data_IF_356129727203
#
_entry.id   IF_356129727203
#
_cell.length_a   1.000
_cell.length_b   1.000
_cell.length_c   1.000
_cell.angle_alpha   90.00
_cell.angle_beta   90.00
_cell.angle_gamma   90.00
#
_symmetry.space_group_name_H-M   'P 1'
#
loop_
_entity.id
_entity.type
_entity.pdbx_description
1 polymer ?
#
# COMPACT_ATOMS: atom_id res chain seq x y z
N UNK A 1 42.57 29.44 -18.77
CA UNK A 1 42.98 28.26 -18.72
C UNK A 1 41.83 27.57 -17.33
N UNK A 2 42.02 28.11 -16.19
CA UNK A 2 41.05 27.72 -15.08
C UNK A 2 39.74 27.55 -15.60
N UNK A 3 38.98 28.30 -16.38
CA UNK A 3 37.32 28.45 -16.87
C UNK A 3 37.18 27.31 -17.73
N UNK A 4 37.99 27.03 -18.71
CA UNK A 4 38.11 25.61 -18.95
C UNK A 4 37.51 24.66 -18.43
N UNK A 5 38.66 23.96 -17.18
CA UNK A 5 38.35 22.72 -16.24
C UNK A 5 37.25 23.18 -15.80
N UNK A 6 37.00 24.15 -15.12
CA UNK A 6 35.89 24.33 -14.59
C UNK A 6 34.46 23.86 -15.22
N UNK A 7 34.48 24.13 -16.13
CA UNK A 7 33.31 24.32 -17.29
C UNK A 7 33.40 22.59 -17.51
N UNK A 8 34.51 21.59 -17.97
CA UNK A 8 34.40 20.49 -18.22
C UNK A 8 34.11 19.72 -17.08
N UNK A 9 34.46 19.70 -15.62
CA UNK A 9 34.11 19.30 -14.37
C UNK A 9 32.62 19.39 -14.29
N UNK A 10 32.13 20.57 -14.70
CA UNK A 10 30.48 20.29 -14.55
C UNK A 10 29.82 19.34 -15.49
N UNK A 11 30.66 19.54 -16.70
CA UNK A 11 29.66 18.10 -17.52
C UNK A 11 30.18 16.80 -17.21
N UNK A 12 31.08 16.78 -16.49
CA UNK A 12 31.53 15.15 -15.99
C UNK A 12 30.49 14.88 -14.94
N UNK A 13 30.11 15.85 -14.32
CA UNK A 13 29.21 15.52 -13.28
C UNK A 13 27.72 15.45 -13.85
N UNK A 14 27.38 15.57 -14.73
CA UNK A 14 26.08 15.03 -15.32
C UNK A 14 25.89 14.10 -16.19
N UNK A 15 27.17 13.41 -15.99
CA UNK A 15 26.57 11.70 -16.50
C UNK A 15 26.51 10.65 -15.90
N UNK A 16 26.24 10.76 -14.36
CA UNK A 16 26.38 10.21 -13.64
C UNK A 16 24.45 10.04 -13.37
N UNK A 17 24.38 8.41 -13.65
CA UNK A 17 23.05 7.85 -13.49
C UNK A 17 22.26 8.47 -12.01
N UNK A 18 22.06 8.78 -11.34
CA UNK A 18 21.42 9.17 -9.97
C UNK A 18 20.20 8.29 -9.79
N UNK A 19 20.44 7.10 -9.33
CA UNK A 19 18.93 6.05 -8.46
C UNK A 19 18.52 6.99 -8.02
N UNK A 20 17.07 6.90 -7.81
CA UNK A 20 16.40 7.12 -6.27
C UNK A 20 16.77 6.74 -5.25
N UNK A 21 16.65 6.97 -4.07
CA UNK A 21 16.97 6.49 -2.76
C UNK A 21 15.42 6.06 -2.41
N UNK A 22 15.55 5.06 -1.76
CA UNK A 22 14.33 4.47 -1.13
C UNK A 22 13.81 5.92 -0.12
N UNK A 23 12.46 5.79 0.35
CA UNK A 23 11.98 6.54 1.28
C UNK A 23 11.92 6.01 2.40
N UNK A 24 12.21 6.77 3.12
CA UNK A 24 12.21 6.68 5.05
C UNK A 24 10.93 7.39 5.27
N UNK A 25 9.57 7.13 5.97
CA UNK A 25 9.28 7.70 6.73
C UNK A 25 9.00 7.70 8.13
N UNK A 26 9.45 8.82 9.02
CA UNK A 26 9.64 8.27 10.61
C UNK A 26 9.96 9.70 11.55
N UNK A 27 9.77 9.74 12.90
CA UNK A 27 9.94 10.58 13.60
C UNK A 27 11.65 10.91 14.33
N UNK A 28 12.48 10.00 13.42
CA UNK A 28 13.70 10.37 13.82
C UNK A 28 14.75 9.45 12.08
N UNK A 29 16.01 10.22 12.10
CA UNK A 29 16.79 9.62 10.59
C UNK A 29 17.01 8.28 10.97
N UNK A 30 16.49 7.20 10.09
CA UNK A 30 17.15 5.99 10.00
C UNK A 30 17.43 5.54 8.31
N UNK A 31 18.02 4.64 8.07
CA UNK A 31 18.38 4.20 7.18
C UNK A 31 17.17 2.28 6.51
N UNK A 32 16.53 2.96 5.20
CA UNK A 32 15.54 2.40 5.37
C UNK A 32 15.70 0.69 4.50
N UNK A 33 15.28 -0.15 4.78
CA UNK A 33 15.60 -1.73 4.62
C UNK A 33 15.84 -1.75 3.11
N UNK A 34 17.06 -2.21 2.44
CA UNK A 34 17.43 -2.42 0.89
C UNK A 34 16.15 -2.83 -0.03
N UNK A 35 15.45 -3.86 0.61
CA UNK A 35 14.41 -4.14 -0.36
C UNK A 35 13.02 -3.61 -0.12
N UNK A 36 12.82 -2.54 0.55
CA UNK A 36 11.76 -1.72 0.68
C UNK A 36 12.26 -0.17 -0.39
N UNK A 37 11.14 -0.15 -0.85
CA UNK A 37 11.25 1.13 -1.46
C UNK A 37 10.20 2.19 -0.79
N UNK A 38 9.86 2.03 0.01
CA UNK A 38 9.02 2.68 0.95
C UNK A 38 9.03 2.16 2.78
N UNK A 39 9.61 2.81 3.79
CA UNK A 39 9.49 2.31 5.14
C UNK A 39 8.87 3.49 6.17
N UNK A 40 8.08 2.76 6.89
CA UNK A 40 6.98 3.63 7.77
C UNK A 40 7.81 3.27 9.38
N UNK A 41 8.47 3.94 10.00
CA UNK A 41 8.78 4.00 11.02
C UNK A 41 8.24 4.68 12.34
N UNK A 42 7.43 4.21 13.17
CA UNK A 42 7.22 4.84 14.76
C UNK A 42 7.02 3.76 15.61
N UNK A 43 7.32 3.84 16.98
CA UNK A 43 6.93 3.87 18.09
C UNK A 43 5.51 3.82 18.52
N UNK A 44 4.82 4.82 17.95
CA UNK A 44 3.66 5.26 18.07
C UNK A 44 2.69 5.69 17.89
N UNK A 45 3.24 5.54 16.45
CA UNK A 45 1.84 5.78 15.40
C UNK A 45 1.91 4.51 13.67
N UNK A 46 0.87 4.53 13.31
CA UNK A 46 0.72 3.91 12.12
C UNK A 46 0.37 4.30 10.69
N UNK A 47 0.69 3.79 9.81
CA UNK A 47 -0.20 3.82 8.65
C UNK A 47 -2.01 4.33 8.55
N UNK A 48 -2.27 5.30 8.10
CA UNK A 48 -3.83 5.65 7.95
C UNK A 48 -3.91 5.74 6.79
N UNK A 49 -4.44 4.23 5.84
CA UNK A 49 -5.02 4.09 4.90
C UNK A 49 -6.49 4.66 4.81
N UNK A 50 -6.68 5.01 3.33
CA UNK A 50 -8.29 5.34 3.06
C UNK A 50 -9.16 4.79 3.56
N UNK A 51 -10.27 5.16 4.29
CA UNK A 51 -11.21 4.93 5.23
C UNK A 51 -12.57 5.05 4.40
N UNK A 52 -13.28 3.60 3.74
CA UNK A 52 -14.35 4.01 2.66
C UNK A 52 -15.38 2.90 3.42
N UNK A 53 -16.76 3.33 3.14
CA UNK A 53 -18.12 2.68 3.14
C UNK A 53 -18.03 1.93 1.90
N UNK A 54 -18.98 0.63 1.71
CA UNK A 54 -18.72 -0.42 0.63
C UNK A 54 -19.07 0.89 -1.00
N UNK A 55 -19.99 1.54 -0.59
CA UNK A 55 -20.89 2.52 -1.39
C UNK A 55 -19.75 2.98 -2.47
N UNK A 56 -18.48 3.78 -1.28
CA UNK A 56 -17.59 4.62 -1.52
C UNK A 56 -16.76 3.74 -2.57
N UNK A 57 -16.63 2.23 -1.72
CA UNK A 57 -15.16 1.50 -2.00
C UNK A 57 -15.71 0.98 -3.75
N UNK A 58 -16.44 0.90 -4.05
CA UNK A 58 -17.20 0.14 -5.23
C UNK A 58 -17.73 1.49 -6.39
N UNK A 59 -17.88 2.48 -5.99
CA UNK A 59 -17.77 3.82 -7.06
C UNK A 59 -16.26 3.97 -6.78
N UNK A 60 -15.36 3.23 -6.96
CA UNK A 60 -13.48 3.49 -7.25
C UNK A 60 -13.64 3.07 -8.65
N UNK A 61 -13.12 4.03 -9.72
CA UNK A 61 -13.01 3.34 -11.09
C UNK A 61 -11.93 2.73 -11.11
N UNK A 62 -11.64 1.69 -11.92
CA UNK A 62 -10.71 0.90 -12.22
C UNK A 62 -9.27 0.85 -11.18
N UNK A 63 -9.82 0.08 -9.88
CA UNK A 63 -9.21 0.28 -9.04
C UNK A 63 -7.82 -0.69 -9.10
N UNK A 64 -6.49 -0.45 -9.00
CA UNK A 64 -5.19 -0.84 -9.07
C UNK A 64 -5.14 -2.71 -8.24
N UNK A 65 -4.43 -3.40 -8.90
CA UNK A 65 -4.38 -4.63 -8.52
C UNK A 65 -3.57 -4.37 -7.42
N UNK A 66 -3.89 -4.95 -5.90
CA UNK A 66 -2.98 -4.36 -4.53
C UNK A 66 -3.67 -3.14 -3.78
N UNK A 67 -4.45 -2.00 -4.34
CA UNK A 67 -5.10 -1.12 -3.81
C UNK A 67 -5.31 -1.64 -2.69
N UNK A 68 -4.79 -0.90 -1.66
CA UNK A 68 -5.45 -1.35 0.11
C UNK A 68 -6.20 -0.11 0.56
N UNK A 69 -7.48 -0.55 1.40
CA UNK A 69 -8.06 0.30 2.15
C UNK A 69 -8.80 -0.32 3.49
N UNK A 70 -9.45 0.62 4.54
CA UNK A 70 -10.24 0.25 5.09
C UNK A 70 -11.90 -0.08 5.23
N UNK A 71 -12.36 -0.79 5.54
CA UNK A 71 -13.61 -0.73 5.50
C UNK A 71 -14.50 -0.28 6.13
N UNK A 72 -15.20 0.95 6.22
CA UNK A 72 -15.55 0.96 7.72
C UNK A 72 -17.06 0.65 7.87
N UNK A 73 -17.84 0.18 6.83
CA UNK A 73 -19.28 -0.67 7.39
C UNK A 73 -18.86 -2.38 7.50
N UNK A 74 -17.39 -2.97 7.40
CA UNK A 74 -17.41 -3.91 7.52
C UNK A 74 -16.17 -4.15 8.65
N UNK A 75 -15.29 -2.89 9.40
CA UNK A 75 -14.45 -2.77 9.75
C UNK A 75 -13.36 -4.18 9.57
N UNK A 76 -13.29 -3.85 8.36
CA UNK A 76 -12.09 -4.69 7.78
C UNK A 76 -10.85 -4.32 6.92
N UNK A 77 -9.59 -4.20 6.74
CA UNK A 77 -8.88 -4.39 5.49
C UNK A 77 -9.81 -5.09 4.41
N UNK A 78 -9.43 -4.25 3.15
CA UNK A 78 -9.99 -4.94 2.01
C UNK A 78 -8.85 -4.43 1.04
N UNK A 79 -8.31 -5.45 0.22
CA UNK A 79 -7.56 -4.68 -1.07
C UNK A 79 -8.02 -5.32 -2.25
N UNK A 80 -7.67 -4.58 -3.40
CA UNK A 80 -8.09 -5.53 -4.96
C UNK A 80 -7.37 -6.17 -5.54
N UNK A 81 -7.86 -7.15 -6.02
CA UNK A 81 -7.27 -8.68 -6.39
C UNK A 81 -8.03 -9.48 -7.63
N UNK A 82 -7.86 -9.67 -8.58
CA UNK A 82 -8.14 -10.47 -9.64
C UNK A 82 -9.96 -9.76 -10.19
N UNK A 83 -10.29 -8.65 -10.25
CA UNK A 83 -11.36 -8.02 -10.08
C UNK A 83 -12.33 -7.62 -8.95
N UNK A 84 -11.87 -8.03 -8.23
CA UNK A 84 -12.95 -8.26 -6.84
C UNK A 84 -12.02 -7.48 -5.20
N UNK A 85 -13.47 -7.14 -5.09
CA UNK A 85 -12.84 -6.75 -3.01
C UNK A 85 -12.29 -8.26 -2.25
N UNK A 86 -11.44 -8.05 -1.93
CA UNK A 86 -10.80 -9.27 -1.17
C UNK A 86 -10.93 -8.56 0.18
N UNK A 87 -10.98 -9.23 1.57
CA UNK A 87 -10.98 -8.95 2.85
C UNK A 87 -9.64 -9.77 2.96
N UNK A 88 -8.61 -8.36 4.08
CA UNK A 88 -7.25 -9.33 4.60
C UNK A 88 -7.88 -9.76 5.97
N UNK A 89 -7.72 -11.30 6.13
CA UNK A 89 -7.44 -12.32 7.22
C UNK A 89 -8.88 -13.46 6.97
N UNK A 90 -9.70 -12.79 5.76
CA UNK A 90 -10.88 -14.05 5.50
C UNK A 90 -9.51 -14.95 5.24
N UNK A 91 -10.38 -16.41 5.85
CA UNK A 91 -9.99 -17.88 5.73
C UNK A 91 -11.13 -18.12 4.38
N UNK A 92 -10.15 -18.09 3.00
CA UNK A 92 -11.03 -18.69 2.34
C UNK A 92 -10.73 -20.43 2.56
N UNK A 93 -11.32 -21.13 2.91
CA UNK A 93 -11.19 -22.82 2.72
C UNK A 93 -12.34 -22.96 1.39
N UNK A 94 -11.79 -23.93 0.66
CA UNK A 94 -12.47 -24.49 -0.87
C UNK A 94 -12.83 -25.80 -0.60
N UNK A 95 -14.10 -25.77 0.45
CA UNK A 95 -14.83 -26.82 0.75
C UNK A 95 -16.65 -27.17 0.32
N UNK A 96 -16.70 -28.39 0.17
CA UNK A 96 -17.87 -28.47 0.29
C UNK A 96 -18.50 -28.59 1.73
N UNK A 97 -19.75 -27.42 2.21
CA UNK A 97 -20.16 -26.90 3.39
C UNK A 97 -19.99 -27.76 4.40
N UNK A 98 -19.28 -27.43 5.60
CA UNK A 98 -19.95 -27.42 7.15
C UNK A 98 -19.40 -25.99 7.57
N UNK A 99 -20.30 -25.33 8.91
CA UNK A 99 -20.35 -24.19 8.96
C UNK A 99 -19.05 -24.11 10.74
N UNK A 100 -18.27 -22.98 10.18
CA UNK A 100 -18.14 -22.53 11.44
C UNK A 100 -18.02 -21.07 11.14
N UNK A 101 -18.88 -20.50 11.56
CA UNK A 101 -19.59 -19.08 11.84
C UNK A 101 -18.35 -18.12 10.07
N UNK A 102 -18.65 -17.95 9.91
CA UNK A 102 -18.39 -16.68 8.34
C UNK A 102 -17.93 -15.48 9.49
N UNK A 103 -17.02 -15.47 9.85
CA UNK A 103 -16.75 -14.05 10.55
C UNK A 103 -16.18 -13.13 9.46
N UNK A 104 -17.17 -12.96 8.29
CA UNK A 104 -17.11 -11.96 6.98
C UNK A 104 -18.12 -11.04 7.44
N UNK A 105 -17.60 -9.92 7.93
CA UNK A 105 -18.97 -8.74 8.01
C UNK A 105 -19.47 -8.53 7.05
N UNK A 106 -18.87 -8.64 5.79
CA UNK A 106 -19.26 -8.26 4.67
C UNK A 106 -20.27 -9.25 4.18
N UNK A 107 -20.10 -10.52 4.52
CA UNK A 107 -21.11 -11.54 3.59
C UNK A 107 -21.99 -11.37 4.35
N UNK A 108 -22.50 -11.66 5.51
CA UNK A 108 -23.74 -11.39 6.29
C UNK A 108 -24.39 -10.24 6.21
N UNK A 109 -24.25 -8.94 5.32
CA UNK A 109 -25.42 -8.31 5.31
C UNK A 109 -25.66 -8.17 3.87
N UNK A 110 -25.90 -9.39 2.77
CA UNK A 110 -26.57 -9.50 1.32
C UNK A 110 -27.62 -10.58 2.20
N UNK A 111 -27.85 -11.04 3.26
CA UNK A 111 -29.44 -11.75 3.94
C UNK A 111 -30.45 -10.41 4.42
N UNK A 112 -30.25 -9.53 3.74
CA UNK A 112 -32.16 -9.13 3.59
C UNK A 112 -32.63 -8.76 1.97
#
# INVERSE_FOLDING_TARGET
MSRFHFVFILILLQLSNLFSQNIGIGESSFTPEQSSILEIKSDNKGLLIPRLTIEQRDAIDNPAVGLIIFNLDCGNINYYFNNTWVELGSVIIPIPETIIGDFNPCRNQTEV
#
